data_IF_394113214320
#
_entry.id   IF_394113214320
#
_cell.length_a   1.000
_cell.length_b   1.000
_cell.length_c   1.000
_cell.angle_alpha   90.00
_cell.angle_beta   90.00
_cell.angle_gamma   90.00
#
_symmetry.space_group_name_H-M   'P 1'
#
loop_
_entity.id
_entity.type
_entity.pdbx_description
1 polymer ?
#
# COMPACT_ATOMS: atom_id res chain seq x y z
N UNK A 1 19.31 -14.19 -8.01
CA UNK A 1 18.80 -12.71 -7.70
C UNK A 1 17.70 -12.94 -6.54
N UNK A 2 17.50 -12.11 -6.54
CA UNK A 2 15.37 -11.22 -5.77
C UNK A 2 14.85 -10.34 -6.69
N UNK A 3 13.54 -10.76 -6.10
CA UNK A 3 12.77 -9.88 -6.93
C UNK A 3 12.26 -8.93 -5.79
N UNK A 4 11.75 -7.40 -6.60
CA UNK A 4 11.53 -6.77 -6.27
C UNK A 4 9.96 -5.80 -7.40
N UNK A 5 9.13 -5.07 -6.27
CA UNK A 5 8.11 -4.80 -6.52
C UNK A 5 8.11 -3.75 -6.75
N UNK A 6 7.16 -2.89 -7.59
CA UNK A 6 6.81 -1.22 -7.26
C UNK A 6 5.74 -0.74 -8.49
N UNK A 7 4.78 -0.15 -8.21
CA UNK A 7 4.04 0.87 -8.77
C UNK A 7 3.71 1.91 -9.06
N UNK A 8 3.80 2.59 -10.09
CA UNK A 8 3.04 4.24 -10.11
C UNK A 8 2.02 4.43 -10.94
N UNK A 9 1.80 5.97 -10.65
CA UNK A 9 0.47 6.21 -11.25
C UNK A 9 0.93 7.35 -12.44
N UNK A 10 0.17 7.80 -13.41
CA UNK A 10 0.37 8.31 -14.28
C UNK A 10 -1.02 8.91 -14.81
N UNK A 11 -1.26 10.43 -14.70
CA UNK A 11 -2.41 11.27 -15.20
C UNK A 11 -1.94 11.30 -16.48
N UNK A 12 -2.73 10.63 -17.53
CA UNK A 12 -2.83 10.75 -19.26
C UNK A 12 -3.99 11.72 -19.59
N UNK A 13 -3.57 12.86 -19.87
CA UNK A 13 -4.57 14.14 -20.41
C UNK A 13 -5.37 14.64 -19.70
N UNK A 14 -6.66 14.42 -19.81
CA UNK A 14 -7.77 15.65 -19.62
C UNK A 14 -8.45 14.87 -18.24
N UNK A 15 -7.50 14.51 -17.12
CA UNK A 15 -8.20 13.71 -15.77
C UNK A 15 -8.49 14.74 -14.86
N UNK A 16 -9.98 14.15 -14.47
CA UNK A 16 -10.48 15.32 -13.39
C UNK A 16 -9.81 15.43 -12.40
N UNK A 17 -10.35 16.68 -11.35
CA UNK A 17 -9.61 17.01 -10.53
C UNK A 17 -10.18 16.20 -9.20
N UNK A 18 -10.88 15.45 -9.11
CA UNK A 18 -10.61 14.31 -8.09
C UNK A 18 -10.12 13.11 -8.23
N UNK A 19 -10.24 12.60 -9.41
CA UNK A 19 -9.13 11.92 -9.90
C UNK A 19 -7.62 11.99 -9.69
N UNK A 20 -7.25 13.07 -9.87
CA UNK A 20 -6.04 13.79 -9.54
C UNK A 20 -5.37 13.61 -8.17
N UNK A 21 -6.77 14.25 -7.54
CA UNK A 21 -6.64 13.93 -5.97
C UNK A 21 -6.51 13.16 -5.49
N UNK A 22 -7.45 12.07 -5.74
CA UNK A 22 -7.10 10.78 -5.31
C UNK A 22 -5.27 10.00 -5.61
N UNK A 23 -5.01 10.12 -6.79
CA UNK A 23 -3.59 9.74 -7.27
C UNK A 23 -2.53 10.26 -6.24
N UNK A 24 -2.49 12.01 -5.85
CA UNK A 24 -1.87 12.57 -5.11
C UNK A 24 -1.78 12.02 -3.15
N UNK A 25 -3.41 11.70 -2.77
CA UNK A 25 -3.52 11.21 -1.96
C UNK A 25 -3.08 10.03 -1.48
N UNK A 26 -3.14 9.42 -2.52
CA UNK A 26 -2.50 7.74 -2.52
C UNK A 26 -1.47 7.43 -2.35
N UNK A 27 -0.43 8.38 -2.82
CA UNK A 27 1.16 8.86 -2.63
C UNK A 27 1.51 9.43 -1.07
N UNK A 28 0.94 10.44 -1.12
CA UNK A 28 0.60 10.34 0.43
C UNK A 28 0.75 9.90 1.45
N UNK A 29 -0.42 8.82 1.39
CA UNK A 29 -0.51 7.54 1.87
C UNK A 29 0.72 6.67 2.20
N UNK A 30 1.28 6.38 1.00
CA UNK A 30 2.53 5.41 1.02
C UNK A 30 3.55 6.24 1.78
N UNK A 31 3.73 7.44 1.47
CA UNK A 31 4.75 7.72 2.35
C UNK A 31 4.50 8.45 3.63
N UNK A 32 3.56 8.34 4.59
CA UNK A 32 2.94 8.35 5.81
C UNK A 32 3.00 7.02 5.99
N UNK A 33 2.95 5.81 5.41
CA UNK A 33 3.29 4.37 5.49
C UNK A 33 5.13 4.38 5.93
N UNK A 34 4.85 4.86 4.85
CA UNK A 34 6.94 4.79 5.15
C UNK A 34 7.49 5.71 5.86
N UNK A 35 6.68 6.60 6.74
CA UNK A 35 7.13 7.08 8.19
C UNK A 35 7.38 6.29 8.95
N UNK A 36 6.44 5.39 9.43
CA UNK A 36 6.60 4.38 10.48
C UNK A 36 7.45 2.96 10.41
N UNK A 37 7.79 2.74 8.64
CA UNK A 37 9.08 1.73 8.92
C UNK A 37 10.35 2.23 9.38
N UNK A 38 10.56 1.98 10.74
CA UNK A 38 11.93 1.55 11.90
C UNK A 38 11.63 1.04 12.28
N UNK A 39 13.20 0.31 13.07
CA UNK A 39 13.52 -0.83 13.57
C UNK A 39 12.45 -0.64 15.06
N UNK A 40 11.88 -1.69 15.38
CA UNK A 40 11.27 -1.81 16.80
C UNK A 40 9.53 -1.14 16.58
N UNK A 41 9.52 -1.00 15.39
CA UNK A 41 8.16 -0.47 15.50
C UNK A 41 6.65 -1.69 14.90
N UNK A 42 5.90 -1.42 15.27
CA UNK A 42 4.75 -2.16 14.66
C UNK A 42 4.62 -2.24 13.20
N UNK A 43 4.49 -3.78 12.32
CA UNK A 43 3.72 -3.46 11.11
C UNK A 43 2.39 -2.86 11.08
N UNK A 44 1.41 -3.15 12.17
CA UNK A 44 0.05 -2.76 11.82
C UNK A 44 -0.13 -0.98 11.86
N UNK A 45 1.24 -0.22 12.58
CA UNK A 45 0.78 1.09 12.15
C UNK A 45 1.35 1.40 11.33
N UNK A 46 2.48 0.90 9.88
CA UNK A 46 2.36 1.09 8.76
C UNK A 46 0.48 1.29 8.40
N UNK A 47 -0.14 0.15 8.51
CA UNK A 47 -0.97 0.25 7.90
C UNK A 47 -2.27 1.32 8.53
N UNK A 48 -1.89 1.44 9.98
CA UNK A 48 -3.21 1.75 10.75
C UNK A 48 -3.18 3.81 10.27
N UNK A 49 -2.12 4.17 9.88
CA UNK A 49 -1.38 5.83 9.85
C UNK A 49 -2.39 5.75 8.15
N UNK A 50 -1.74 4.98 7.46
CA UNK A 50 -2.84 4.70 5.92
C UNK A 50 -4.17 4.72 5.94
N UNK A 51 -4.76 3.82 6.61
CA UNK A 51 -5.76 4.10 6.50
C UNK A 51 -6.35 5.19 7.62
N UNK A 52 -6.35 5.93 7.95
CA UNK A 52 -6.58 7.10 9.01
C UNK A 52 -6.49 8.02 7.93
N UNK A 53 -5.63 8.38 7.28
CA UNK A 53 -5.33 9.20 6.32
C UNK A 53 -6.32 9.39 5.29
N UNK A 54 -6.37 8.02 4.70
CA UNK A 54 -7.17 7.59 3.66
C UNK A 54 -8.51 7.91 4.19
N UNK A 55 -9.11 7.55 5.03
CA UNK A 55 -10.94 7.88 5.84
C UNK A 55 -10.95 9.61 5.91
N UNK A 56 -9.81 10.21 6.50
CA UNK A 56 -9.72 11.46 6.83
C UNK A 56 -10.58 12.11 5.45
N UNK A 57 -9.43 11.98 4.37
CA UNK A 57 -9.72 12.56 2.89
C UNK A 57 -11.53 12.06 2.37
N UNK A 58 -12.03 11.01 2.95
CA UNK A 58 -13.35 10.06 2.56
C UNK A 58 -13.11 9.44 2.11
N UNK A 59 -11.94 8.34 1.83
CA UNK A 59 -11.61 7.58 1.24
C UNK A 59 -11.90 6.08 1.74
N UNK A 60 -11.52 5.03 1.19
CA UNK A 60 -12.01 3.72 1.45
C UNK A 60 -10.38 2.43 1.01
N UNK A 61 -9.97 1.90 1.98
CA UNK A 61 -8.83 1.30 1.63
C UNK A 61 -9.43 -0.29 1.80
N UNK A 62 -8.90 -0.72 0.50
CA UNK A 62 -9.36 -1.90 0.36
C UNK A 62 -8.56 -3.39 1.32
N UNK A 63 -9.23 -4.24 2.01
CA UNK A 63 -8.91 -4.99 2.90
C UNK A 63 -8.41 -6.29 2.61
N UNK A 64 -8.61 -7.15 1.40
CA UNK A 64 -8.44 -8.22 0.96
C UNK A 64 -6.94 -8.10 0.05
N UNK A 65 -6.43 -7.12 -0.37
CA UNK A 65 -5.26 -7.09 -0.83
C UNK A 65 -4.45 -6.16 -0.09
N UNK A 66 -3.26 -6.78 0.08
CA UNK A 66 -2.21 -5.50 0.72
C UNK A 66 -0.67 -5.88 0.86
N UNK A 67 0.43 -5.53 0.77
CA UNK A 67 1.47 -5.37 0.64
C UNK A 67 2.34 -6.85 1.46
N UNK A 68 3.17 -7.39 1.17
CA UNK A 68 3.93 -8.30 1.13
C UNK A 68 5.52 -8.16 1.50
N UNK A 69 5.58 -9.24 1.69
CA UNK A 69 6.87 -9.53 1.67
C UNK A 69 7.66 -10.27 0.17
N UNK A 70 8.73 -9.84 -0.03
CA UNK A 70 9.15 -9.93 -1.38
C UNK A 70 11.45 -9.92 -1.33
N UNK A 71 11.68 -10.87 -1.93
CA UNK A 71 12.81 -11.68 -1.81
C UNK A 71 13.02 -12.64 -2.44
N UNK A 72 13.32 -13.69 -1.83
CA UNK A 72 13.29 -15.40 -2.79
C UNK A 72 12.46 -15.48 -3.99
N UNK A 73 10.92 -14.93 -3.28
CA UNK A 73 9.65 -15.38 -3.87
C UNK A 73 9.37 -13.88 -4.19
N UNK A 74 8.05 -13.70 -4.75
CA UNK A 74 7.80 -12.57 -5.34
C UNK A 74 6.34 -12.29 -4.60
N UNK A 75 5.82 -12.94 -3.93
CA UNK A 75 4.80 -12.82 -2.91
C UNK A 75 5.53 -13.84 -1.32
N UNK A 76 6.15 -12.91 -0.56
CA UNK A 76 6.42 -14.00 0.93
C UNK A 76 5.79 -13.44 1.88
N UNK A 77 6.02 -14.34 3.56
CA UNK A 77 5.61 -13.64 3.99
C UNK A 77 6.45 -12.20 4.82
N UNK A 78 5.84 -10.82 5.55
CA UNK A 78 5.11 -11.08 6.26
C UNK A 78 3.40 -10.41 4.94
N UNK A 79 2.59 -10.90 5.54
CA UNK A 79 1.40 -10.10 4.85
C UNK A 79 1.37 -8.63 5.52
N UNK A 80 1.44 -7.74 4.54
CA UNK A 80 1.43 -6.20 5.03
C UNK A 80 -0.21 -5.51 4.77
N UNK A 81 -1.27 -5.41 5.52
CA UNK A 81 -2.39 -5.15 6.17
C UNK A 81 -2.23 -3.69 5.86
N UNK A 82 -3.14 -3.07 5.01
CA UNK A 82 -3.29 -1.53 5.53
C UNK A 82 -4.59 -1.08 6.49
N UNK A 83 -5.37 -2.04 7.02
CA UNK A 83 -6.73 -1.40 7.86
C UNK A 83 -6.42 -2.23 9.42
N UNK A 84 -5.40 -1.99 9.91
CA UNK A 84 -4.89 -2.39 11.41
C UNK A 84 -5.19 -1.26 12.28
N UNK A 85 -4.89 -1.80 13.24
CA UNK A 85 -4.77 -0.72 14.92
C UNK A 85 -3.62 -0.78 15.36
N UNK A 86 -3.21 0.52 15.76
CA UNK A 86 -1.80 0.88 16.12
C UNK A 86 -1.64 0.02 17.09
N UNK A 87 -0.66 -0.42 17.38
CA UNK A 87 0.80 -1.23 18.29
C UNK A 87 0.37 -2.79 18.01
N UNK A 88 -0.06 -2.85 16.99
CA UNK A 88 -0.38 -4.54 16.78
C UNK A 88 0.48 -4.83 15.62
N UNK A 89 0.61 -6.22 15.23
CA UNK A 89 1.35 -6.75 14.25
C UNK A 89 2.76 -7.33 14.68
N UNK A 90 3.55 -7.84 14.03
CA UNK A 90 5.20 -7.82 14.46
C UNK A 90 5.81 -6.53 14.57
N UNK A 91 6.89 -6.91 15.34
CA UNK A 91 8.09 -5.68 15.52
C UNK A 91 8.39 -5.65 13.96
N UNK A 92 8.74 -4.39 13.58
CA UNK A 92 9.62 -4.40 12.48
C UNK A 92 10.96 -4.38 12.59
N UNK A 93 12.11 -5.43 12.36
CA UNK A 93 13.52 -5.63 12.40
C UNK A 93 14.75 -5.12 11.33
N UNK A 94 15.48 -4.89 11.89
CA UNK A 94 16.44 -4.71 10.19
C UNK A 94 16.59 -6.07 9.91
N UNK A 95 16.55 -5.34 8.00
CA UNK A 95 16.75 -7.01 7.31
C UNK A 95 15.79 -7.25 6.50
N UNK A 96 14.50 -6.84 7.34
CA UNK A 96 13.17 -7.31 6.95
C UNK A 96 12.81 -6.36 5.47
N UNK A 97 12.18 -7.17 3.94
CA UNK A 97 12.02 -6.33 2.51
C UNK A 97 10.65 -6.44 2.59
N UNK A 98 9.56 -5.40 2.32
CA UNK A 98 8.31 -5.32 2.03
C UNK A 98 8.01 -4.89 1.11
N UNK A 99 6.76 -4.92 0.78
CA UNK A 99 5.94 -3.62 -0.02
C UNK A 99 5.02 -2.75 0.95
N UNK A 100 5.15 -1.57 0.03
CA UNK A 100 3.51 -0.83 0.59
C UNK A 100 3.19 -0.06 -0.59
N UNK A 101 1.72 -0.55 -0.82
CA UNK A 101 1.31 -0.86 -1.90
C UNK A 101 -0.52 0.04 -1.93
N UNK A 102 -0.75 0.72 -0.79
CA UNK A 102 -2.13 0.47 -0.26
C UNK A 102 -3.24 0.71 -1.97
N UNK A 103 -4.48 -0.08 -1.88
CA UNK A 103 -5.28 0.41 -3.40
C UNK A 103 -6.65 1.38 -1.99
N UNK A 104 -6.61 2.62 -2.48
CA UNK A 104 -7.28 3.43 -2.06
C UNK A 104 -8.43 3.97 -3.28
N UNK A 105 -9.45 3.53 -2.68
CA UNK A 105 -11.16 3.53 -3.60
C UNK A 105 -11.55 5.02 -3.14
N UNK A 106 -11.97 5.40 -4.09
CA UNK A 106 -12.93 6.99 -3.94
C UNK A 106 -14.36 6.70 -3.00
N UNK A 107 -14.72 5.14 -3.41
CA UNK A 107 -16.27 4.55 -3.25
C UNK A 107 -15.70 3.43 -2.29
N UNK A 108 -16.78 2.33 -1.90
CA UNK A 108 -16.63 1.14 -1.42
C UNK A 108 -15.06 0.72 -1.38
N UNK A 109 -14.65 0.16 0.15
CA UNK A 109 -14.04 -0.62 0.06
C UNK A 109 -13.93 -2.36 -0.79
N UNK A 110 -14.86 -2.54 -1.13
CA UNK A 110 -15.27 -3.66 -1.73
C UNK A 110 -14.78 -3.93 -3.21
N UNK A 111 -14.35 -5.29 -3.63
CA UNK A 111 -13.88 -5.30 -5.05
C UNK A 111 -13.68 -6.78 -5.32
N UNK A 112 -13.60 -6.85 -7.00
CA UNK A 112 -13.69 -8.18 -7.47
C UNK A 112 -12.61 -8.21 -8.38
N UNK A 113 -11.92 -9.55 -7.96
CA UNK A 113 -10.83 -9.87 -9.36
C UNK A 113 -11.90 -10.56 -10.79
N UNK A 114 -11.02 -9.79 -11.59
CA UNK A 114 -11.65 -10.55 -13.22
C UNK A 114 -11.37 -12.25 -13.11
N UNK A 115 -12.27 -12.90 -13.68
CA UNK A 115 -12.41 -14.39 -13.56
C UNK A 115 -11.63 -15.39 -14.85
N UNK A 116 -11.75 -13.52 -16.03
CA UNK A 116 -11.29 -13.83 -17.46
C UNK A 116 -10.02 -14.19 -17.29
N UNK A 117 -8.73 -13.34 -16.17
CA UNK A 117 -7.35 -13.39 -16.21
C UNK A 117 -6.78 -13.59 -14.62
N UNK A 118 -8.16 -13.63 -13.61
CA UNK A 118 -7.65 -14.01 -12.25
C UNK A 118 -6.20 -13.06 -12.06
N UNK A 119 -6.24 -11.59 -12.32
CA UNK A 119 -5.50 -10.78 -11.96
C UNK A 119 -6.18 -9.44 -11.62
N UNK A 120 -6.71 -8.82 -12.31
CA UNK A 120 -7.43 -7.58 -12.68
C UNK A 120 -8.27 -7.33 -12.06
N UNK A 121 -8.19 -6.46 -10.92
CA UNK A 121 -8.82 -6.38 -9.45
C UNK A 121 -10.23 -5.02 -10.14
N UNK A 122 -11.31 -5.11 -9.79
CA UNK A 122 -12.20 -3.99 -9.79
C UNK A 122 -12.91 -3.35 -8.80
N UNK A 123 -12.68 -2.51 -8.58
CA UNK A 123 -14.32 -1.79 -7.67
C UNK A 123 -15.38 -2.07 -7.86
N UNK A 124 -16.29 -2.52 -6.66
CA UNK A 124 -17.50 -3.33 -7.10
C UNK A 124 -18.65 -2.30 -7.51
N UNK A 125 -18.53 -1.06 -7.11
CA UNK A 125 -19.50 0.56 -7.42
C UNK A 125 -18.57 1.29 -8.34
N UNK A 126 -17.55 0.09 -9.46
CA UNK A 126 -16.86 0.83 -10.53
C UNK A 126 -16.13 2.37 -10.05
N UNK A 127 -16.16 2.68 -8.78
CA UNK A 127 -15.92 4.00 -8.77
C UNK A 127 -13.90 4.04 -9.10
N UNK A 128 -13.26 5.35 -8.93
CA UNK A 128 -11.86 5.38 -9.22
C UNK A 128 -10.88 4.59 -7.81
N UNK A 129 -9.96 4.08 -8.20
CA UNK A 129 -9.02 3.46 -7.57
C UNK A 129 -7.68 3.89 -7.97
N UNK A 130 -6.85 4.51 -6.95
CA UNK A 130 -5.68 4.39 -6.91
C UNK A 130 -4.54 3.62 -6.11
N UNK A 131 -3.57 3.44 -6.94
CA UNK A 131 -2.33 2.58 -6.01
C UNK A 131 -1.29 3.30 -6.74
N UNK A 132 -0.13 3.06 -5.57
CA UNK A 132 1.47 3.63 -5.63
C UNK A 132 2.02 2.75 -4.56
N UNK A 133 3.22 2.03 -5.26
CA UNK A 133 4.11 1.14 -4.20
C UNK A 133 5.23 0.89 -4.44
N UNK A 134 6.06 1.15 -3.86
CA UNK A 134 7.30 1.09 -3.02
C UNK A 134 7.91 -0.53 -2.23
N UNK A 135 8.70 -0.56 -2.89
CA UNK A 135 9.72 -2.26 -1.93
C UNK A 135 10.73 -1.29 -1.01
N UNK A 136 10.77 -1.71 0.62
CA UNK A 136 11.53 -0.63 1.40
C UNK A 136 11.82 -1.89 2.14
N UNK A 137 13.29 -1.76 2.37
CA UNK A 137 13.98 -2.01 3.29
C UNK A 137 13.61 -1.78 4.64
N UNK A 138 14.17 -2.37 5.80
CA UNK A 138 14.11 -1.68 7.49
C UNK A 138 15.83 -2.16 7.75
N UNK A 139 15.74 -0.63 8.12
CA UNK A 139 17.62 -0.62 8.70
C UNK A 139 17.64 -0.14 9.92
N UNK A 140 18.72 -0.01 10.12
CA UNK A 140 19.40 0.15 11.89
C UNK A 140 18.52 1.41 12.58
N UNK A 141 18.40 1.92 11.56
CA UNK A 141 17.95 3.31 12.04
C UNK A 141 16.56 4.22 11.50
N UNK A 142 16.43 3.71 10.49
CA UNK A 142 14.98 3.29 9.34
C UNK A 142 14.74 2.78 8.30
N UNK A 143 14.94 3.23 7.54
CA UNK A 143 14.16 2.27 6.26
C UNK A 143 15.24 2.85 5.00
N UNK A 144 14.87 1.96 4.27
CA UNK A 144 15.60 2.35 2.71
C UNK A 144 14.49 1.62 1.75
N UNK A 145 14.57 2.76 0.46
CA UNK A 145 13.64 2.25 -0.61
C UNK A 145 14.39 1.49 -1.74
N UNK A 146 14.20 0.64 -1.88
CA UNK A 146 14.72 -0.61 -3.01
C UNK A 146 14.21 -0.20 -4.54
N UNK A 147 13.11 -0.43 -4.52
CA UNK A 147 12.07 -0.06 -5.93
C UNK A 147 11.02 0.78 -5.15
N UNK A 148 10.79 1.76 -6.66
CA UNK A 148 9.28 3.13 -6.26
C UNK A 148 9.45 3.18 -7.75
#
# INVERSE_FOLDING_TARGET
GYFSDSSRMFCIGGVDDVSKKLVEDTLKAVQLGLSEVRPFNRLGNVGAVINEFAQSQGYKVVRDIGGHGVGLEFHEDPFVSYVTRRDTGMLLVPGMVFTIEPMINLGTDEIFIDSDNDWTVYTEDGAPSAQWEVTVAVTEDGYEILAY
#
